data_IF_751924129462
#
_entry.id   IF_751924129462
#
_cell.length_a   1.000
_cell.length_b   1.000
_cell.length_c   1.000
_cell.angle_alpha   90.00
_cell.angle_beta   90.00
_cell.angle_gamma   90.00
#
_symmetry.space_group_name_H-M   'P 1'
#
loop_
_entity.id
_entity.type
_entity.pdbx_description
1 polymer ?
#
# COMPACT_ATOMS: atom_id res chain seq x y z
N UNK A 1 0.05 16.24 -17.62
CA UNK A 1 1.48 15.99 -17.06
C UNK A 1 1.33 16.54 -15.83
N UNK A 2 0.88 17.38 -15.38
CA UNK A 2 1.13 17.84 -13.74
C UNK A 2 0.29 16.81 -13.00
N UNK A 3 -1.03 16.17 -13.70
CA UNK A 3 -1.86 15.40 -12.56
C UNK A 3 -0.98 14.32 -12.76
N UNK A 4 -0.42 13.62 -13.66
CA UNK A 4 0.77 12.43 -13.92
C UNK A 4 1.21 12.52 -12.31
N UNK A 5 2.13 13.62 -12.27
CA UNK A 5 3.06 13.83 -11.28
C UNK A 5 2.53 13.87 -9.72
N UNK A 6 1.15 14.86 -9.85
CA UNK A 6 0.50 14.86 -8.76
C UNK A 6 0.14 13.43 -8.02
N UNK A 7 -0.30 12.26 -9.41
CA UNK A 7 -1.03 11.10 -8.62
C UNK A 7 0.86 10.29 -8.05
N UNK A 8 1.64 10.36 -8.52
CA UNK A 8 2.79 9.57 -8.29
C UNK A 8 2.80 10.05 -7.05
N UNK A 9 3.64 12.00 -6.43
CA UNK A 9 3.34 12.82 -4.51
C UNK A 9 2.28 11.65 -3.95
N UNK A 10 1.27 11.63 -4.53
CA UNK A 10 0.33 10.97 -3.39
C UNK A 10 0.79 9.68 -3.25
N UNK A 11 0.57 8.73 -4.38
CA UNK A 11 1.34 7.11 -4.12
C UNK A 11 2.44 7.17 -3.10
N UNK A 12 3.50 8.12 -3.19
CA UNK A 12 4.92 8.02 -2.27
C UNK A 12 4.33 8.50 -0.84
N UNK A 13 3.32 9.44 -0.60
CA UNK A 13 2.92 10.04 0.64
C UNK A 13 2.01 8.97 1.25
N UNK A 14 0.83 8.29 0.42
CA UNK A 14 0.12 7.58 1.28
C UNK A 14 1.05 6.29 1.71
N UNK A 15 1.74 5.96 0.74
CA UNK A 15 2.70 4.76 1.12
C UNK A 15 3.29 5.11 2.30
N UNK A 16 4.30 6.14 2.71
CA UNK A 16 5.27 6.71 3.86
C UNK A 16 4.40 6.49 5.23
N UNK A 17 2.82 7.40 5.08
CA UNK A 17 1.87 7.39 6.03
C UNK A 17 1.19 5.91 6.50
N UNK A 18 1.20 5.06 5.49
CA UNK A 18 0.85 3.62 6.19
C UNK A 18 1.56 2.70 6.49
N UNK A 19 3.28 2.88 6.24
CA UNK A 19 4.25 2.51 6.77
C UNK A 19 4.16 2.98 8.07
N UNK A 20 4.34 4.38 8.39
CA UNK A 20 4.23 4.88 9.72
C UNK A 20 3.26 4.39 10.42
N UNK A 21 1.95 4.56 9.89
CA UNK A 21 0.76 4.09 11.18
C UNK A 21 1.02 2.47 10.96
N UNK A 22 1.55 1.77 10.58
CA UNK A 22 1.53 0.20 10.72
C UNK A 22 2.55 0.06 11.68
N UNK A 23 3.55 1.09 11.96
CA UNK A 23 5.03 0.70 13.02
C UNK A 23 4.90 1.96 14.34
N UNK A 24 3.60 2.51 13.68
CA UNK A 24 2.98 2.96 15.30
C UNK A 24 2.03 2.47 15.89
N UNK A 25 1.63 1.33 15.27
CA UNK A 25 0.64 0.39 16.04
C UNK A 25 0.97 -0.78 16.35
N UNK A 26 2.46 -1.04 15.85
CA UNK A 26 3.38 -1.60 16.72
C UNK A 26 4.32 -1.21 17.77
N UNK A 27 4.38 -0.23 17.98
CA UNK A 27 5.17 0.76 18.90
C UNK A 27 4.41 0.83 20.40
N UNK A 28 2.61 1.33 19.50
CA UNK A 28 1.91 1.42 20.80
C UNK A 28 1.48 -0.02 21.70
N UNK A 29 1.26 -1.31 20.96
CA UNK A 29 1.05 -2.07 21.20
C UNK A 29 2.57 -3.16 22.32
N UNK A 30 3.73 -2.39 22.09
CA UNK A 30 4.40 -2.66 22.97
C UNK A 30 4.44 -1.62 24.33
N UNK A 31 3.67 -0.57 24.28
CA UNK A 31 4.08 0.65 25.16
C UNK A 31 3.20 0.27 26.97
N UNK A 32 2.57 -0.64 26.66
CA UNK A 32 1.31 -0.46 28.08
C UNK A 32 1.48 -1.72 28.75
N UNK A 33 1.26 -1.58 30.08
CA UNK A 33 0.98 -2.82 31.36
C UNK A 33 -0.08 -3.69 31.05
N UNK A 34 -0.34 -4.20 30.16
CA UNK A 34 -1.00 -5.20 30.00
C UNK A 34 -0.89 -6.06 28.60
N UNK A 35 0.92 -6.32 28.70
CA UNK A 35 1.97 -6.34 27.17
C UNK A 35 1.18 -8.10 26.77
N UNK A 36 0.45 -9.01 27.45
CA UNK A 36 0.61 -10.14 27.76
C UNK A 36 -0.57 -10.70 26.47
N UNK A 37 -1.67 -10.10 27.09
CA UNK A 37 -2.84 -10.16 26.27
C UNK A 37 -2.77 -9.28 24.89
N UNK A 38 -2.32 -8.33 24.77
CA UNK A 38 -2.09 -7.73 23.71
C UNK A 38 -1.60 -8.27 22.54
N UNK A 39 -0.05 -8.89 23.45
CA UNK A 39 1.17 -9.31 22.24
C UNK A 39 0.46 -10.75 21.72
N UNK A 40 -0.16 -11.69 22.76
CA UNK A 40 -1.09 -13.09 22.00
C UNK A 40 -1.73 -12.20 20.73
N UNK A 41 -2.88 -11.42 20.79
CA UNK A 41 -3.45 -10.94 20.12
C UNK A 41 -3.73 -10.68 18.85
N UNK A 42 -2.04 -9.43 18.93
CA UNK A 42 -2.00 -9.24 17.57
C UNK A 42 -0.89 -10.08 16.80
N UNK A 43 -0.11 -11.35 17.82
CA UNK A 43 0.30 -11.88 16.96
C UNK A 43 -0.34 -13.28 16.42
N UNK A 44 -1.78 -13.33 16.94
CA UNK A 44 -2.92 -13.94 16.30
C UNK A 44 -3.36 -13.26 14.91
N UNK A 45 -3.46 -11.65 15.26
CA UNK A 45 -4.08 -11.23 13.68
C UNK A 45 -2.86 -10.88 12.93
N UNK A 46 -1.59 -10.80 13.46
CA UNK A 46 -0.63 -10.33 12.30
C UNK A 46 -0.14 -11.96 11.27
N UNK A 47 -0.56 -13.48 12.30
CA UNK A 47 -0.54 -14.67 11.75
C UNK A 47 -1.74 -14.78 10.77
N UNK A 48 -3.07 -14.50 11.27
CA UNK A 48 -4.08 -14.35 10.12
C UNK A 48 -4.33 -12.90 9.13
N UNK A 49 -3.31 -12.51 9.26
CA UNK A 49 -3.47 -11.40 7.96
C UNK A 49 -2.33 -12.13 6.74
N UNK A 50 -1.11 -12.59 7.36
CA UNK A 50 0.00 -13.71 6.53
C UNK A 50 -0.86 -14.78 5.96
N UNK A 51 -2.23 -15.32 6.61
CA UNK A 51 -2.22 -16.31 5.93
C UNK A 51 -3.52 -15.79 4.91
N UNK A 52 -4.00 -14.94 4.96
CA UNK A 52 -4.79 -13.93 4.00
C UNK A 52 -4.21 -13.57 3.12
N UNK A 53 -2.93 -12.84 3.23
CA UNK A 53 -1.76 -13.03 2.50
C UNK A 53 -1.40 -14.08 1.18
N UNK A 54 -1.25 -15.06 1.82
CA UNK A 54 -0.80 -16.50 1.17
C UNK A 54 -2.36 -17.17 0.32
N UNK A 55 -3.39 -17.00 1.40
CA UNK A 55 -4.49 -17.39 0.36
C UNK A 55 -4.87 -16.56 -0.70
N UNK A 56 -4.57 -15.16 -0.79
CA UNK A 56 -5.17 -14.13 -1.46
C UNK A 56 -4.11 -14.69 -3.19
N UNK A 57 -2.97 -14.72 -2.39
CA UNK A 57 -1.52 -15.19 -3.48
C UNK A 57 -2.56 -16.64 -4.49
N UNK A 58 -2.56 -17.48 -3.59
CA UNK A 58 -3.30 -18.59 -4.56
C UNK A 58 -4.40 -18.59 -5.08
N UNK A 59 -5.59 -17.67 -4.86
CA UNK A 59 -6.79 -17.17 -5.53
C UNK A 59 -6.22 -16.45 -6.79
N UNK A 60 -5.02 -15.66 -6.61
CA UNK A 60 -4.77 -14.89 -7.85
C UNK A 60 -4.07 -15.86 -8.72
N UNK A 61 -3.12 -16.99 -8.50
CA UNK A 61 -2.88 -18.25 -9.49
C UNK A 61 -4.08 -18.83 -10.14
N UNK A 62 -4.68 -19.20 -9.11
CA UNK A 62 -6.20 -20.05 -9.57
C UNK A 62 -7.13 -18.97 -11.12
N UNK A 63 -6.92 -17.65 -10.49
CA UNK A 63 -8.13 -17.10 -11.33
C UNK A 63 -7.09 -15.90 -12.77
N UNK A 64 -6.22 -15.95 -12.02
CA UNK A 64 -5.10 -15.10 -13.39
C UNK A 64 -4.13 -15.72 -14.30
N UNK A 65 -4.28 -17.20 -13.84
CA UNK A 65 -3.05 -17.95 -14.68
C UNK A 65 -3.64 -18.92 -14.85
N UNK A 66 -5.05 -19.43 -15.74
CA UNK A 66 -5.66 -20.45 -16.30
C UNK A 66 -4.93 -20.63 -17.18
N UNK A 67 -3.43 -20.41 -18.26
CA UNK A 67 -3.05 -20.82 -19.15
C UNK A 67 -1.42 -20.64 -18.51
N UNK A 68 0.06 -21.55 -19.04
CA UNK A 68 1.01 -21.11 -19.13
C UNK A 68 1.52 -19.86 -19.59
N UNK A 69 1.21 -19.46 -21.11
CA UNK A 69 1.01 -18.10 -21.71
C UNK A 69 0.93 -16.94 -20.83
N UNK A 70 0.26 -17.01 -19.54
CA UNK A 70 0.21 -15.80 -19.24
C UNK A 70 1.00 -15.16 -17.87
N UNK A 71 2.52 -14.90 -18.80
CA UNK A 71 3.76 -15.02 -18.22
C UNK A 71 4.02 -13.55 -17.38
N UNK A 72 3.08 -12.87 -18.35
CA UNK A 72 3.29 -11.59 -17.61
C UNK A 72 2.20 -11.67 -15.74
N UNK A 73 1.37 -12.09 -15.84
CA UNK A 73 0.74 -12.21 -14.23
C UNK A 73 1.41 -12.98 -13.58
N UNK A 74 1.71 -14.26 -14.24
CA UNK A 74 2.88 -15.44 -13.57
C UNK A 74 3.65 -14.47 -13.25
N UNK A 75 4.51 -14.27 -13.58
CA UNK A 75 5.99 -12.72 -13.01
C UNK A 75 5.70 -11.83 -11.74
N UNK A 76 4.01 -10.95 -12.47
CA UNK A 76 3.80 -10.33 -11.10
C UNK A 76 3.34 -11.12 -9.73
N UNK A 77 2.52 -12.17 -9.83
CA UNK A 77 2.15 -12.64 -9.16
C UNK A 77 3.31 -13.30 -8.03
N UNK A 78 4.48 -14.44 -8.94
CA UNK A 78 5.57 -14.91 -8.24
C UNK A 78 6.34 -13.99 -7.54
N UNK A 79 6.56 -12.61 -8.33
CA UNK A 79 7.31 -11.55 -7.79
C UNK A 79 6.64 -10.77 -5.78
N UNK A 80 6.10 -11.25 -6.11
CA UNK A 80 4.96 -10.35 -4.76
C UNK A 80 4.98 -11.19 -4.07
N UNK A 81 4.65 -12.74 -4.54
CA UNK A 81 5.45 -13.81 -3.08
C UNK A 81 6.90 -13.45 -2.84
N UNK A 82 7.90 -13.95 -3.59
CA UNK A 82 9.37 -13.30 -2.93
C UNK A 82 9.28 -11.92 -2.58
N UNK A 83 8.45 -10.74 -3.10
CA UNK A 83 9.16 -9.90 -2.06
C UNK A 83 8.36 -9.79 -0.49
N UNK A 84 7.50 -10.71 -0.12
CA UNK A 84 6.62 -10.88 1.04
C UNK A 84 7.25 -11.84 1.59
N UNK A 85 7.98 -13.12 0.80
CA UNK A 85 8.89 -13.04 2.00
C UNK A 85 9.97 -12.64 2.13
N UNK A 86 10.39 -12.39 1.32
CA UNK A 86 11.59 -11.18 1.88
C UNK A 86 11.49 -10.51 2.97
N UNK A 87 10.79 -9.75 3.02
CA UNK A 87 10.06 -8.57 4.04
C UNK A 87 9.67 -9.38 5.14
N UNK A 88 9.09 -10.62 5.70
CA UNK A 88 9.23 -10.98 6.75
C UNK A 88 10.34 -11.65 7.14
N UNK A 89 11.21 -11.94 6.38
CA UNK A 89 12.75 -12.53 6.09
C UNK A 89 13.68 -11.51 7.25
N UNK A 90 13.35 -10.19 6.64
CA UNK A 90 14.03 -9.24 6.89
C UNK A 90 13.23 -8.81 8.68
N UNK A 91 12.32 -8.71 8.70
CA UNK A 91 11.66 -8.53 10.14
C UNK A 91 11.98 -9.45 10.93
N UNK A 92 11.77 -10.50 10.68
CA UNK A 92 11.99 -11.53 11.68
C UNK A 92 13.63 -11.75 12.20
N UNK A 93 14.20 -11.01 11.17
CA UNK A 93 15.95 -10.95 11.57
C UNK A 93 16.40 -10.90 13.05
N UNK A 94 16.81 -11.37 13.66
CA UNK A 94 17.35 -11.20 15.26
C UNK A 94 17.65 -9.89 15.64
N UNK A 95 18.69 -9.39 14.65
CA UNK A 95 19.32 -7.93 14.11
C UNK A 95 17.95 -6.47 14.31
N UNK A 96 17.24 -6.89 13.78
CA UNK A 96 15.56 -6.16 13.70
C UNK A 96 14.66 -6.37 15.01
N UNK A 97 14.05 -7.15 14.58
CA UNK A 97 13.34 -7.89 15.45
C UNK A 97 12.17 -7.12 16.09
N UNK A 98 11.65 -6.77 14.34
CA UNK A 98 10.60 -5.69 14.27
C UNK A 98 8.99 -6.57 14.62
N UNK A 99 8.72 -8.20 14.39
CA UNK A 99 8.06 -8.95 15.19
C UNK A 99 7.51 -9.38 13.57
N UNK A 100 6.15 -10.19 13.48
CA UNK A 100 5.75 -10.91 12.81
C UNK A 100 3.98 -9.32 12.06
N UNK A 101 4.20 -8.32 13.11
CA UNK A 101 2.89 -7.68 12.80
C UNK A 101 2.99 -7.02 11.45
N UNK A 102 4.22 -6.25 11.69
CA UNK A 102 4.55 -5.42 10.52
C UNK A 102 4.89 -5.68 9.25
N UNK A 103 5.33 -6.98 8.34
CA UNK A 103 5.13 -7.69 7.59
C UNK A 103 3.71 -8.18 7.34
N UNK A 104 3.06 -8.56 8.22
CA UNK A 104 1.61 -9.09 7.91
C UNK A 104 0.58 -8.28 7.61
N UNK A 105 0.41 -6.56 7.88
CA UNK A 105 -0.32 -5.46 7.27
C UNK A 105 0.23 -4.99 6.15
N UNK A 106 1.57 -4.97 5.75
CA UNK A 106 2.51 -4.69 4.81
C UNK A 106 2.08 -5.97 3.74
N UNK A 107 2.10 -6.84 4.23
CA UNK A 107 2.13 -8.02 3.35
C UNK A 107 0.70 -7.85 2.53
N UNK A 108 -0.81 -7.77 3.22
CA UNK A 108 -1.51 -7.56 2.47
C UNK A 108 -1.78 -5.94 1.83
N UNK A 109 -1.13 -5.02 1.65
CA UNK A 109 -1.14 -4.11 1.21
C UNK A 109 -0.28 -4.02 -0.26
N UNK A 110 0.58 -5.08 -0.36
CA UNK A 110 1.36 -5.51 -0.89
C UNK A 110 0.44 -6.72 -1.85
N UNK A 111 0.31 -7.59 -1.68
CA UNK A 111 -1.34 -8.41 -2.63
C UNK A 111 -1.85 -7.67 -2.97
N UNK A 112 -2.52 -6.16 -1.99
CA UNK A 112 -3.57 -6.02 -2.94
C UNK A 112 -3.16 -5.45 -3.91
N UNK A 113 -2.28 -4.56 -3.68
CA UNK A 113 -1.87 -3.78 -5.26
C UNK A 113 -1.30 -4.74 -6.42
N UNK A 114 -0.61 -5.92 -6.23
CA UNK A 114 -0.72 -6.81 -7.03
C UNK A 114 -1.88 -7.19 -7.49
N UNK A 115 -2.85 -7.36 -6.82
CA UNK A 115 -4.30 -7.81 -7.32
C UNK A 115 -4.97 -6.53 -7.96
N UNK A 116 -4.93 -5.63 -7.66
CA UNK A 116 -5.00 -4.44 -8.45
C UNK A 116 -4.31 -3.84 -9.79
N UNK A 117 -2.68 -4.42 -9.69
CA UNK A 117 -2.82 -4.27 -10.55
C UNK A 117 -2.89 -5.39 -12.36
N UNK A 118 -3.12 -6.02 -11.45
CA UNK A 118 -3.77 -7.47 -12.66
C UNK A 118 -4.95 -7.11 -13.56
N UNK A 119 -5.56 -6.70 -12.10
CA UNK A 119 -7.24 -5.93 -12.34
C UNK A 119 -7.31 -5.17 -13.49
N UNK A 120 -6.07 -4.01 -13.56
CA UNK A 120 -6.00 -2.88 -14.51
C UNK A 120 -5.37 -3.27 -15.56
N UNK A 121 -4.89 -4.80 -16.17
CA UNK A 121 -4.56 -5.28 -16.87
C UNK A 121 -6.06 -5.12 -18.40
N UNK A 122 -5.85 -4.56 -19.88
CA UNK A 122 -6.64 -4.41 -20.96
C UNK A 122 -7.42 -5.59 -21.17
N UNK A 123 -8.49 -5.71 -21.54
CA UNK A 123 -9.35 -7.05 -21.33
C UNK A 123 -9.27 -7.59 -22.51
N UNK A 124 -8.13 -7.49 -23.56
CA UNK A 124 -7.96 -8.06 -25.11
C UNK A 124 -7.23 -9.26 -24.27
N UNK A 125 -6.70 -9.64 -23.22
CA UNK A 125 -5.64 -10.92 -22.70
C UNK A 125 -6.24 -11.76 -22.38
N UNK A 126 -6.23 -12.81 -22.67
CA UNK A 126 -7.24 -14.19 -22.24
C UNK A 126 -7.24 -14.36 -20.97
N UNK A 127 -6.21 -13.64 -20.12
CA UNK A 127 -5.54 -14.41 -19.04
C UNK A 127 -6.53 -14.39 -17.43
N UNK A 128 -7.92 -13.59 -17.40
CA UNK A 128 -8.61 -13.28 -16.47
C UNK A 128 -9.61 -15.01 -17.01
N UNK A 129 -9.95 -15.98 -15.65
CA UNK A 129 -10.93 -16.69 -16.11
C UNK A 129 -12.05 -16.13 -15.73
N UNK A 130 -12.68 -16.12 -16.94
CA UNK A 130 -14.35 -15.98 -17.16
C UNK A 130 -14.98 -16.61 -16.36
N UNK A 131 -15.37 -15.96 -15.33
CA UNK A 131 -17.05 -16.65 -14.79
C UNK A 131 -18.11 -16.28 -15.22
N UNK A 132 -18.36 -16.87 -16.02
CA UNK A 132 -20.00 -17.12 -16.33
C UNK A 132 -20.92 -16.14 -15.64
N UNK A 133 -20.98 -15.15 -15.30
CA UNK A 133 -22.02 -14.05 -15.15
C UNK A 133 -23.32 -13.73 -16.21
N UNK A 134 -24.31 -13.75 -15.55
CA UNK A 134 -25.60 -13.95 -16.09
C UNK A 134 -25.59 -12.29 -16.70
N UNK A 135 -25.82 -11.74 -17.51
CA UNK A 135 -25.89 -10.68 -18.41
C UNK A 135 -27.00 -9.62 -17.72
N UNK A 136 -26.51 -9.18 -16.88
CA UNK A 136 -27.60 -8.28 -16.02
C UNK A 136 -26.85 -7.83 -14.52
N UNK A 137 -26.06 -9.01 -13.85
CA UNK A 137 -25.45 -8.05 -12.26
C UNK A 137 -24.30 -7.66 -12.65
N UNK A 138 -23.19 -7.87 -13.61
CA UNK A 138 -21.92 -7.45 -13.67
C UNK A 138 -21.98 -5.80 -13.46
N UNK A 139 -22.56 -4.92 -14.37
CA UNK A 139 -22.89 -3.25 -13.93
C UNK A 139 -23.26 -3.09 -12.90
N UNK A 140 -23.98 -4.03 -11.99
CA UNK A 140 -24.31 -3.17 -10.86
C UNK A 140 -22.68 -3.38 -9.85
N UNK A 141 -22.22 -4.39 -9.58
CA UNK A 141 -20.86 -4.96 -8.91
C UNK A 141 -19.77 -3.93 -9.68
N UNK A 142 -19.86 -3.39 -11.00
CA UNK A 142 -18.92 -2.50 -11.16
C UNK A 142 -19.19 -0.91 -10.72
N UNK A 143 -20.67 -0.40 -10.65
CA UNK A 143 -21.11 0.78 -9.84
C UNK A 143 -20.75 0.84 -8.40
N UNK A 144 -20.94 -0.76 -7.73
CA UNK A 144 -20.41 -1.26 -6.19
C UNK A 144 -19.15 -0.36 -6.17
N UNK A 145 -18.01 -1.28 -6.79
CA UNK A 145 -16.43 -1.47 -6.75
C UNK A 145 -16.20 0.29 -6.65
N UNK A 146 -16.72 0.73 -7.78
CA UNK A 146 -16.72 2.91 -8.30
C UNK A 146 -16.65 3.64 -6.75
N UNK A 147 -18.21 3.11 -6.10
CA UNK A 147 -18.49 3.94 -5.03
C UNK A 147 -17.30 3.67 -3.73
N UNK A 148 -16.97 1.98 -3.35
CA UNK A 148 -15.77 2.15 -2.84
C UNK A 148 -14.74 2.40 -2.97
N UNK A 149 -13.95 2.57 -4.32
CA UNK A 149 -12.80 3.00 -4.77
C UNK A 149 -12.66 4.71 -4.50
N UNK A 150 -13.84 5.16 -4.54
CA UNK A 150 -13.97 6.44 -4.25
C UNK A 150 -13.86 7.13 -3.03
N UNK A 151 -14.47 6.08 -1.69
CA UNK A 151 -14.41 6.47 -0.43
C UNK A 151 -13.20 5.68 0.31
N UNK A 152 -12.83 4.87 -0.49
CA UNK A 152 -11.22 4.38 -0.49
C UNK A 152 -10.37 5.41 0.28
N UNK A 153 -10.62 6.47 -1.40
CA UNK A 153 -9.47 7.57 -1.77
C UNK A 153 -9.34 8.59 -0.48
N UNK A 154 -10.74 8.77 -0.84
CA UNK A 154 -10.90 10.10 0.33
C UNK A 154 -10.62 9.67 1.99
N UNK A 155 -10.77 8.53 2.35
CA UNK A 155 -10.68 8.22 3.77
C UNK A 155 -9.12 8.48 3.60
N UNK A 156 -8.40 7.80 2.67
CA UNK A 156 -6.99 7.32 2.78
C UNK A 156 -6.52 8.77 2.37
N UNK A 157 -6.83 9.76 1.79
CA UNK A 157 -6.75 11.02 1.30
C UNK A 157 -6.82 12.22 3.03
N UNK A 158 -8.37 11.83 3.20
CA UNK A 158 -8.40 12.77 4.68
C UNK A 158 -7.30 12.09 5.70
N UNK A 159 -6.91 11.03 5.78
CA UNK A 159 -5.74 10.17 7.18
C UNK A 159 -4.98 10.86 7.01
N UNK A 160 -4.48 10.57 5.75
CA UNK A 160 -2.97 11.11 5.22
C UNK A 160 -2.88 12.62 5.23
N UNK A 161 -3.79 13.55 5.17
CA UNK A 161 -3.50 15.13 5.62
C UNK A 161 -3.71 15.34 7.11
N UNK A 162 -4.47 14.76 7.58
CA UNK A 162 -4.15 14.38 9.59
C UNK A 162 -3.13 14.17 9.59
N UNK A 163 -2.59 12.88 9.01
CA UNK A 163 -1.05 12.47 9.63
C UNK A 163 0.26 13.50 9.83
N UNK A 164 -0.17 14.95 9.52
CA UNK A 164 1.08 15.88 9.11
C UNK A 164 1.81 16.09 10.62
N UNK A 165 1.32 15.01 12.04
CA UNK A 165 2.55 14.87 12.78
C UNK A 165 3.79 13.82 12.55
N UNK A 166 3.33 13.19 12.02
CA UNK A 166 5.10 12.57 11.21
C UNK A 166 5.32 13.11 10.22
N UNK A 167 5.69 13.79 9.58
CA UNK A 167 6.35 14.90 8.33
C UNK A 167 6.46 16.04 8.93
N UNK A 168 6.36 16.78 10.07
CA UNK A 168 6.64 17.81 10.62
C UNK A 168 7.96 17.96 11.11
N UNK A 169 9.11 17.84 9.90
CA UNK A 169 10.59 18.24 10.20
C UNK A 169 11.18 19.21 11.24
N UNK A 170 10.14 20.12 11.69
CA UNK A 170 10.53 21.05 12.53
C UNK A 170 9.95 20.92 13.70
N UNK A 171 11.07 20.81 14.72
CA UNK A 171 10.73 20.81 16.25
C UNK A 171 10.62 22.13 17.08
N UNK A 172 9.76 22.12 18.44
CA UNK A 172 9.48 22.83 19.03
C UNK A 172 8.60 24.70 18.46
N UNK A 173 7.41 24.53 18.40
CA UNK A 173 6.90 26.04 19.08
C UNK A 173 5.94 25.08 20.15
N UNK A 174 5.55 26.19 21.42
CA UNK A 174 4.37 25.27 22.59
C UNK A 174 2.79 25.82 21.41
N UNK A 175 2.36 25.07 21.28
CA UNK A 175 0.78 25.23 21.05
C UNK A 175 0.22 26.28 21.58
N UNK A 176 -0.06 27.17 20.29
CA UNK A 176 -1.21 28.27 20.55
C UNK A 176 -2.49 27.56 20.78
N UNK A 177 -3.42 28.13 21.56
CA UNK A 177 -5.19 27.41 22.01
C UNK A 177 -5.97 27.39 20.76
N UNK A 178 -5.33 28.23 19.83
CA UNK A 178 -6.27 28.09 18.19
C UNK A 178 -5.21 26.87 17.00
N UNK A 179 -4.23 26.53 17.57
CA UNK A 179 -3.85 25.30 16.61
C UNK A 179 -4.13 24.34 16.71
N UNK A 180 -4.48 24.22 15.21
CA UNK A 180 -5.11 22.77 14.76
C UNK A 180 -4.16 21.77 14.72
N UNK A 181 -4.55 20.54 14.67
CA UNK A 181 -4.09 19.48 15.30
C UNK A 181 -3.21 18.94 13.99
N UNK A 182 -3.58 19.36 13.01
CA UNK A 182 -2.47 19.35 11.58
C UNK A 182 -1.58 20.82 10.74
N UNK A 183 -0.88 20.24 10.50
CA UNK A 183 -0.60 21.74 8.98
C UNK A 183 -1.38 21.85 8.00
N UNK A 184 -1.94 23.02 8.37
CA UNK A 184 -3.23 23.44 7.02
C UNK A 184 -2.26 23.63 5.84
N UNK A 185 -0.69 24.01 5.77
CA UNK A 185 -0.53 23.42 4.22
C UNK A 185 -0.39 22.55 3.74
N UNK A 186 0.10 21.29 4.71
CA UNK A 186 0.34 19.81 4.08
C UNK A 186 -0.57 19.45 3.92
N UNK A 187 -2.00 20.02 4.94
CA UNK A 187 -3.06 19.33 4.72
C UNK A 187 -3.80 19.20 3.03
N UNK A 188 -3.91 20.68 2.79
CA UNK A 188 -4.31 21.65 1.30
C UNK A 188 -3.36 20.79 0.30
N UNK A 189 -2.22 20.23 0.50
CA UNK A 189 -0.57 19.93 -0.49
C UNK A 189 -1.28 18.02 -0.41
N UNK A 190 -1.58 17.78 0.48
CA UNK A 190 -2.56 15.79 0.45
C UNK A 190 -3.38 15.85 -0.45
N UNK A 191 -4.51 16.75 0.10
CA UNK A 191 -5.98 17.21 -0.76
C UNK A 191 -5.79 17.06 -1.93
N UNK A 192 -5.16 18.30 -2.47
CA UNK A 192 -4.77 18.13 -4.33
C UNK A 192 -4.63 17.92 -4.84
N UNK A 193 -3.03 16.49 -3.86
CA UNK A 193 -2.27 15.49 -4.85
C UNK A 193 -3.02 14.43 -5.05
N UNK A 194 -3.75 14.23 -3.88
CA UNK A 194 -4.83 13.18 -3.62
C UNK A 194 -6.12 13.54 -4.92
N UNK A 195 -6.63 14.46 -5.03
CA UNK A 195 -7.56 15.00 -6.16
C UNK A 195 -6.75 15.04 -7.31
N UNK A 196 -5.63 14.89 -7.71
CA UNK A 196 -4.87 14.82 -9.22
C UNK A 196 -4.67 13.14 -9.36
N UNK A 197 -4.72 12.57 -8.37
CA UNK A 197 -4.61 10.57 -7.91
C UNK A 197 -6.29 10.03 -8.38
N UNK A 198 -6.76 11.20 -8.06
CA UNK A 198 -8.67 10.42 -8.59
C UNK A 198 -8.47 10.91 -9.84
N UNK A 199 -8.33 12.37 -10.10
CA UNK A 199 -8.46 12.34 -12.07
C UNK A 199 -7.68 10.94 -12.43
N UNK A 200 -6.57 10.72 -12.16
CA UNK A 200 -5.72 9.99 -12.98
C UNK A 200 -6.28 8.75 -13.25
N UNK A 201 -7.28 7.86 -11.80
CA UNK A 201 -7.96 6.99 -11.84
C UNK A 201 -8.90 6.85 -12.93
N UNK A 202 -9.84 8.00 -12.94
CA UNK A 202 -10.71 8.37 -14.14
C UNK A 202 -10.55 7.83 -15.31
N UNK A 203 -9.37 8.70 -16.09
CA UNK A 203 -8.75 8.51 -17.27
C UNK A 203 -8.08 7.28 -17.74
N UNK A 204 -7.85 6.38 -16.85
CA UNK A 204 -7.01 4.75 -17.08
C UNK A 204 -6.09 5.24 -16.98
N UNK A 205 -4.93 6.54 -16.46
CA UNK A 205 -3.86 7.22 -16.65
C UNK A 205 -3.66 7.55 -18.47
N UNK A 206 -4.40 7.26 -19.34
CA UNK A 206 -4.32 8.04 -20.52
C UNK A 206 -5.23 9.40 -20.99
N UNK A 207 -4.26 10.34 -21.00
CA UNK A 207 -5.15 11.29 -21.85
C UNK A 207 -6.15 11.42 -22.80
N UNK A 208 -5.45 9.96 -23.76
CA UNK A 208 -5.99 9.96 -25.09
C UNK A 208 -7.28 9.16 -25.56
N UNK A 209 -7.58 8.48 -24.57
CA UNK A 209 -8.28 7.44 -24.16
C UNK A 209 -9.60 7.67 -23.30
N UNK A 210 -10.99 8.04 -23.21
CA UNK A 210 -12.05 7.92 -22.49
C UNK A 210 -12.63 6.72 -21.74
N UNK A 211 -12.79 6.74 -20.12
CA UNK A 211 -13.32 5.72 -20.03
C UNK A 211 -14.42 5.24 -20.82
N UNK A 212 -14.60 3.84 -21.01
CA UNK A 212 -15.38 3.21 -21.54
C UNK A 212 -17.05 2.99 -20.88
N UNK A 213 -16.78 2.46 -19.37
CA UNK A 213 -18.12 1.94 -18.82
C UNK A 213 -17.78 1.72 -17.14
N UNK A 214 -17.74 3.03 -16.31
CA UNK A 214 -17.41 3.22 -14.66
C UNK A 214 -16.74 2.20 -14.42
N UNK A 215 -15.14 1.39 -15.24
CA UNK A 215 -13.93 1.16 -15.28
C UNK A 215 -13.13 1.96 -15.21
N UNK A 216 -13.04 2.15 -13.64
CA UNK A 216 -12.07 2.87 -13.21
C UNK A 216 -10.39 2.19 -13.57
N UNK A 217 -9.00 2.48 -14.05
CA UNK A 217 -7.85 2.45 -13.78
C UNK A 217 -7.52 0.99 -15.22
N UNK A 218 -8.18 0.81 -15.91
CA UNK A 218 -7.94 -0.05 -16.76
C UNK A 218 -6.79 0.89 -18.05
N UNK A 219 -5.88 -0.13 -18.17
CA UNK A 219 -4.72 0.06 -18.76
C UNK A 219 -3.31 -0.37 -18.24
N UNK A 220 -2.55 -0.73 -19.33
CA UNK A 220 -0.96 -1.16 -18.87
C UNK A 220 -0.36 0.12 -17.87
N UNK A 221 -0.53 1.89 -18.14
CA UNK A 221 -0.34 2.44 -17.35
C UNK A 221 -0.85 2.62 -16.10
N UNK A 222 -2.10 1.77 -16.12
CA UNK A 222 -2.37 1.86 -14.67
C UNK A 222 -1.58 0.35 -13.68
N UNK A 223 -1.47 -0.48 -14.20
CA UNK A 223 -0.87 -1.85 -14.36
C UNK A 223 0.22 -1.73 -13.92
N UNK A 224 1.50 -0.83 -14.31
CA UNK A 224 2.53 -0.94 -14.08
C UNK A 224 2.77 0.35 -13.04
N UNK A 225 2.03 1.25 -12.81
CA UNK A 225 2.36 2.47 -11.74
C UNK A 225 1.76 1.42 -10.60
N UNK A 226 0.72 0.67 -10.46
CA UNK A 226 0.40 -0.16 -9.32
C UNK A 226 1.72 -1.48 -8.85
N UNK A 227 2.52 -1.65 -10.35
CA UNK A 227 3.64 -2.91 -9.77
C UNK A 227 4.41 -1.49 -9.49
N UNK A 228 5.13 -0.61 -9.61
CA UNK A 228 5.79 -0.02 -9.43
C UNK A 228 5.75 0.87 -8.21
N UNK A 229 4.98 1.17 -7.77
CA UNK A 229 4.08 1.47 -6.23
C UNK A 229 4.34 0.08 -5.36
N UNK A 230 3.92 -1.08 -5.51
CA UNK A 230 4.64 -2.37 -4.68
C UNK A 230 5.97 -2.21 -4.11
N UNK A 231 6.89 -2.06 -5.57
CA UNK A 231 8.47 -2.29 -5.13
C UNK A 231 8.91 -0.75 -4.56
N UNK A 232 8.50 -0.13 -4.63
CA UNK A 232 9.01 1.32 -3.91
C UNK A 232 8.42 0.87 -2.07
N UNK A 233 7.12 0.57 -2.33
CA UNK A 233 6.86 -0.19 -0.77
C UNK A 233 7.52 -1.06 -0.20
N UNK A 234 8.02 -1.75 -0.68
CA UNK A 234 8.72 -3.01 -0.43
C UNK A 234 9.77 -2.18 -0.01
N UNK A 235 11.10 -1.33 -0.73
CA UNK A 235 12.31 -1.01 -0.53
C UNK A 235 11.96 0.17 0.16
N UNK A 236 11.32 0.92 0.60
CA UNK A 236 11.27 1.84 1.83
C UNK A 236 11.00 1.01 3.28
N UNK A 237 10.02 0.24 2.78
CA UNK A 237 9.76 -0.54 4.14
C UNK A 237 11.28 -1.43 4.61
N UNK A 238 11.59 -1.85 4.15
CA UNK A 238 12.88 -2.49 4.41
C UNK A 238 13.96 -1.37 4.72
N UNK A 239 14.07 -0.43 4.33
CA UNK A 239 15.16 0.55 4.68
C UNK A 239 14.32 1.11 5.84
N UNK A 240 13.69 1.59 6.27
CA UNK A 240 12.68 2.12 7.15
C UNK A 240 13.28 0.91 8.45
N UNK A 241 13.46 -0.59 8.34
CA UNK A 241 13.84 -1.38 9.28
C UNK A 241 15.34 -1.29 9.08
N UNK A 242 16.13 -1.05 8.45
CA UNK A 242 17.53 -1.49 8.49
C UNK A 242 18.36 0.15 8.52
N UNK A 243 18.02 0.90 8.69
CA UNK A 243 18.60 2.17 8.38
C UNK A 243 18.66 2.77 10.01
N UNK A 244 17.75 2.29 11.07
CA UNK A 244 18.17 2.18 12.28
C UNK A 244 19.26 1.85 12.86
N UNK A 245 19.44 0.62 12.26
CA UNK A 245 20.72 -0.54 12.72
C UNK A 245 21.97 -0.12 12.50
N UNK A 246 22.01 0.29 10.72
CA UNK A 246 23.17 0.83 9.93
C UNK A 246 23.66 2.61 11.14
N UNK A 247 22.60 2.98 11.58
CA UNK A 247 22.83 4.19 12.07
C UNK A 247 23.52 4.04 13.54
N UNK A 248 23.12 3.09 13.99
CA UNK A 248 23.58 2.38 15.69
C UNK A 248 24.65 1.78 15.53
N UNK A 249 25.37 1.00 14.22
CA UNK A 249 26.72 0.53 14.09
C UNK A 249 27.54 1.25 14.00
N UNK A 250 27.24 2.46 13.22
CA UNK A 250 28.03 3.58 12.12
C UNK A 250 28.50 4.23 14.02
N UNK A 251 27.61 4.41 14.44
CA UNK A 251 28.28 5.65 16.23
C UNK A 251 28.74 4.62 16.93
N UNK A 252 29.08 3.14 16.94
CA UNK A 252 29.76 2.73 17.62
C UNK A 252 31.00 2.61 17.39
N UNK A 253 30.93 2.30 16.26
CA UNK A 253 32.83 2.46 15.51
C UNK A 253 33.11 3.62 15.72
N UNK A 254 32.37 5.28 15.71
CA UNK A 254 33.03 6.41 15.86
C UNK A 254 33.32 6.27 17.49
N UNK A 255 32.75 6.01 18.43
CA UNK A 255 32.85 5.72 19.78
C UNK A 255 34.30 5.24 20.24
N UNK A 256 34.67 4.00 19.22
CA UNK A 256 36.17 3.12 20.01
C UNK A 256 37.11 3.11 19.04
N UNK A 257 37.02 4.42 18.69
CA UNK A 257 38.25 5.23 18.26
C UNK A 257 38.97 6.41 18.84
#
# INVERSE_FOLDING_TARGET
MVAHFGAGVFLLIQLISIISFITWLNDFCHSEKYAVRCHVQMMLLATVAYVICILGIILMYIWYTPQPSCLLNIFFISWTLVLLQLMTSVSLHPKVNAGFLTPGFMGLYVVFLCWSAIRSEPAEEKCIRKAESPTGKGDWFTIISFVVAVLTIVIATFSTGIDSKCFQFKKDDAPEEDDVPYGYGFFHFVFATGAMYFAMLLIGWNPNHAMKKFTIDVGWTSTWVRVVNEWLAVCVYIWMLVAPIIWKSRQVATSNV
#
